data_IF_197047148180
#
_entry.id   IF_197047148180
#
_cell.length_a   1.000
_cell.length_b   1.000
_cell.length_c   1.000
_cell.angle_alpha   90.00
_cell.angle_beta   90.00
_cell.angle_gamma   90.00
#
_symmetry.space_group_name_H-M   'P 1'
#
loop_
_entity.id
_entity.type
_entity.pdbx_description
1 polymer ?
#
# COMPACT_ATOMS: atom_id res chain seq x y z
N UNK A 1 -18.11 3.09 14.20
CA UNK A 1 -16.81 4.11 13.31
C UNK A 1 -15.74 2.51 13.11
N UNK A 2 -15.66 2.43 11.42
CA UNK A 2 -14.89 1.35 10.60
C UNK A 2 -13.71 1.58 10.83
N UNK A 3 -12.47 1.30 11.23
CA UNK A 3 -11.55 1.02 10.76
C UNK A 3 -10.81 0.12 9.99
N UNK A 4 -10.54 0.00 8.89
CA UNK A 4 -10.24 -0.61 7.67
C UNK A 4 -8.52 -0.92 7.83
N UNK A 5 -8.11 -2.32 8.63
CA UNK A 5 -6.77 -2.53 8.55
C UNK A 5 -5.93 -3.16 6.81
N UNK A 6 -6.13 -2.17 6.74
CA UNK A 6 -4.92 -2.22 5.62
C UNK A 6 -3.66 -2.07 6.94
N UNK A 7 -3.15 -2.01 6.13
CA UNK A 7 -1.39 -1.96 7.14
C UNK A 7 -1.49 -0.34 7.49
N UNK A 8 -1.85 0.24 8.50
CA UNK A 8 -2.69 1.61 8.84
C UNK A 8 -1.19 2.03 9.79
N UNK A 9 -0.32 2.73 8.79
CA UNK A 9 0.67 3.57 10.17
C UNK A 9 -0.03 4.52 10.68
N UNK A 10 -0.41 4.14 11.93
CA UNK A 10 -0.43 4.85 12.92
C UNK A 10 0.59 5.75 13.53
N UNK A 11 0.51 7.12 12.98
CA UNK A 11 1.49 8.21 13.78
C UNK A 11 0.78 8.40 15.42
N UNK A 12 1.41 8.05 16.61
CA UNK A 12 0.85 8.03 17.70
C UNK A 12 1.31 9.82 18.26
N UNK A 13 0.58 10.59 18.25
CA UNK A 13 0.36 11.96 18.89
C UNK A 13 0.60 11.74 20.75
N UNK A 14 1.99 11.58 21.16
CA UNK A 14 1.84 11.64 23.01
C UNK A 14 1.30 13.55 22.90
N UNK A 15 0.14 13.99 23.49
CA UNK A 15 0.10 15.09 24.13
C UNK A 15 0.78 15.03 25.49
N UNK A 16 1.78 15.32 25.57
CA UNK A 16 2.36 16.05 26.91
C UNK A 16 2.59 17.35 27.07
N UNK A 17 1.50 18.06 27.74
CA UNK A 17 2.09 19.56 28.03
C UNK A 17 2.77 19.40 29.30
N UNK A 18 3.99 20.41 28.76
CA UNK A 18 4.85 21.28 29.52
C UNK A 18 5.92 22.17 29.26
N UNK A 19 6.31 22.93 28.87
CA UNK A 19 7.29 23.81 28.90
C UNK A 19 8.72 23.44 28.61
N UNK A 20 9.01 25.05 27.42
CA UNK A 20 10.47 25.19 27.63
C UNK A 20 11.43 24.61 27.66
N UNK A 21 12.40 24.38 26.11
CA UNK A 21 13.24 24.04 25.90
C UNK A 21 14.51 23.24 25.91
N UNK A 22 13.95 22.13 25.42
CA UNK A 22 14.78 21.07 24.88
C UNK A 22 14.61 20.53 23.49
N UNK A 23 15.58 19.68 22.96
CA UNK A 23 16.07 19.17 21.73
C UNK A 23 15.15 18.41 21.03
N UNK A 24 14.28 18.45 19.83
CA UNK A 24 13.37 17.35 19.36
C UNK A 24 13.98 16.06 19.42
N UNK A 25 13.25 15.26 19.47
CA UNK A 25 14.14 13.61 19.18
C UNK A 25 13.44 13.51 17.50
N UNK A 26 13.97 12.33 17.19
CA UNK A 26 13.86 11.82 15.77
C UNK A 26 12.45 11.09 15.47
N UNK A 27 11.95 11.14 14.65
CA UNK A 27 10.27 10.37 14.95
C UNK A 27 10.92 9.00 14.23
N UNK A 28 10.53 8.10 15.19
CA UNK A 28 10.80 6.23 15.27
C UNK A 28 9.18 5.93 14.96
N UNK A 29 8.86 5.16 13.96
CA UNK A 29 8.18 4.14 13.40
C UNK A 29 7.97 3.00 14.18
N UNK A 30 7.20 2.81 15.01
CA UNK A 30 6.57 1.51 15.82
C UNK A 30 5.87 0.79 14.88
N UNK A 31 6.39 -0.40 15.04
CA UNK A 31 5.39 -1.82 14.07
C UNK A 31 5.44 -2.92 15.47
N UNK A 32 4.32 -3.31 14.92
CA UNK A 32 3.66 -4.59 16.07
C UNK A 32 3.62 -6.01 15.11
N UNK A 33 4.73 -6.62 16.15
CA UNK A 33 4.66 -8.44 15.65
C UNK A 33 4.60 -9.08 16.30
N UNK A 34 2.91 -10.03 16.29
CA UNK A 34 2.96 -11.22 16.94
C UNK A 34 4.06 -12.48 17.07
N UNK A 35 4.06 -12.74 18.16
CA UNK A 35 5.59 -13.56 17.99
C UNK A 35 5.33 -15.22 17.40
N UNK A 36 5.37 -16.19 16.72
CA UNK A 36 5.44 -17.38 16.96
C UNK A 36 6.60 -18.02 17.76
N UNK A 37 5.75 -19.04 18.26
CA UNK A 37 6.77 -19.98 19.01
C UNK A 37 7.32 -21.03 17.85
N UNK A 38 8.45 -21.09 17.61
CA UNK A 38 9.16 -21.88 16.98
C UNK A 38 9.67 -23.46 18.18
N UNK A 39 9.25 -24.28 17.78
CA UNK A 39 9.34 -26.00 19.04
C UNK A 39 10.82 -26.52 18.79
N UNK A 40 10.97 -26.58 19.88
CA UNK A 40 12.42 -26.79 20.16
C UNK A 40 12.05 -28.04 21.29
N UNK A 41 12.58 -29.45 21.47
CA UNK A 41 11.97 -30.47 22.63
C UNK A 41 12.45 -30.01 23.87
N UNK A 42 11.52 -30.47 24.80
CA UNK A 42 12.02 -30.74 26.09
C UNK A 42 12.08 -29.07 26.96
N UNK A 43 11.13 -28.88 27.75
CA UNK A 43 11.03 -28.63 28.63
C UNK A 43 9.60 -28.38 29.31
N UNK A 44 9.03 -29.56 30.17
CA UNK A 44 7.80 -29.83 31.18
C UNK A 44 7.57 -29.08 32.02
N UNK A 45 5.95 -29.05 32.42
CA UNK A 45 5.38 -28.30 33.52
C UNK A 45 4.76 -26.95 33.17
N UNK A 46 3.89 -26.96 32.22
CA UNK A 46 2.93 -25.63 32.34
C UNK A 46 1.82 -26.34 32.91
N UNK A 47 1.43 -25.09 34.54
CA UNK A 47 0.08 -26.06 35.09
C UNK A 47 -1.43 -25.63 34.74
N UNK A 48 -2.15 -26.86 34.16
CA UNK A 48 -3.24 -27.14 33.84
C UNK A 48 -4.53 -26.09 33.93
N UNK A 49 -4.37 -24.82 35.36
CA UNK A 49 -5.30 -24.29 35.66
C UNK A 49 -5.12 -22.96 35.11
N UNK A 50 -4.35 -23.00 34.16
CA UNK A 50 -4.33 -21.27 33.34
C UNK A 50 -4.82 -21.22 31.76
N UNK A 51 -4.58 -22.75 31.42
CA UNK A 51 -5.24 -23.01 29.70
C UNK A 51 -6.61 -22.76 30.03
N UNK A 52 -7.48 -23.48 31.24
CA UNK A 52 -8.87 -23.25 31.32
C UNK A 52 -10.17 -22.06 31.82
N UNK A 53 -8.78 -21.35 32.35
CA UNK A 53 -9.49 -19.73 32.75
C UNK A 53 -9.04 -18.85 31.43
N UNK A 54 -8.36 -19.28 30.17
CA UNK A 54 -8.22 -18.48 28.83
C UNK A 54 -9.29 -18.67 27.67
N UNK A 55 -9.81 -20.15 27.84
CA UNK A 55 -10.73 -20.61 27.29
C UNK A 55 -12.11 -19.82 27.18
N UNK A 56 -12.29 -19.35 28.78
CA UNK A 56 -13.79 -18.75 28.80
C UNK A 56 -14.52 -17.65 28.88
N UNK A 57 -13.29 -16.57 28.75
CA UNK A 57 -13.26 -15.36 28.58
C UNK A 57 -12.93 -14.88 27.42
N UNK A 58 -13.07 -15.41 26.73
CA UNK A 58 -12.76 -14.93 25.08
C UNK A 58 -14.42 -15.33 23.83
N UNK A 59 -14.94 -15.49 24.74
CA UNK A 59 -16.38 -15.92 23.66
C UNK A 59 -17.06 -15.09 23.66
N UNK A 60 -16.43 -13.77 23.47
CA UNK A 60 -16.81 -12.65 22.31
C UNK A 60 -17.85 -12.85 21.20
N UNK A 61 -19.26 -12.64 21.36
CA UNK A 61 -19.83 -12.89 19.75
C UNK A 61 -19.03 -12.99 18.62
N UNK A 62 -19.19 -14.20 17.80
CA UNK A 62 -18.45 -14.67 16.43
C UNK A 62 -19.31 -14.02 15.51
N UNK A 63 -18.83 -13.12 14.82
CA UNK A 63 -20.49 -12.85 13.83
C UNK A 63 -19.58 -11.62 12.61
N UNK A 64 -19.15 -10.40 13.36
CA UNK A 64 -18.60 -9.50 12.30
C UNK A 64 -17.09 -9.11 11.84
N UNK A 65 -16.22 -9.72 13.02
CA UNK A 65 -15.38 -9.72 11.86
C UNK A 65 -14.40 -10.61 11.00
N UNK A 66 -15.29 -11.94 11.24
CA UNK A 66 -14.67 -13.20 10.42
C UNK A 66 -15.66 -12.90 9.53
N UNK A 67 -16.73 -12.42 9.71
CA UNK A 67 -17.49 -11.77 8.19
C UNK A 67 -16.72 -11.02 6.84
N UNK A 68 -15.99 -10.51 7.97
CA UNK A 68 -15.57 -9.52 6.65
C UNK A 68 -14.06 -9.81 5.95
N UNK A 69 -13.24 -10.86 6.30
CA UNK A 69 -12.37 -11.34 6.36
C UNK A 69 -12.58 -12.46 5.07
N UNK A 70 -13.74 -12.84 5.24
CA UNK A 70 -14.32 -14.66 4.54
C UNK A 70 -14.79 -13.88 2.82
N UNK A 71 -15.15 -12.62 2.56
CA UNK A 71 -15.58 -12.30 0.98
C UNK A 71 -14.20 -11.87 0.20
N UNK A 72 -13.28 -11.14 0.68
CA UNK A 72 -12.13 -10.56 -0.38
C UNK A 72 -11.88 -11.61 -1.47
N UNK A 73 -11.16 -13.04 -0.89
CA UNK A 73 -11.05 -13.80 -2.32
C UNK A 73 -12.17 -14.01 -3.46
N UNK A 74 -13.55 -13.90 -2.82
CA UNK A 74 -14.92 -13.84 -3.73
C UNK A 74 -14.50 -12.11 -4.60
N UNK A 75 -14.33 -11.77 -3.92
CA UNK A 75 -14.73 -10.28 -4.82
C UNK A 75 -13.52 -10.41 -5.97
N UNK A 76 -12.35 -10.63 -5.27
CA UNK A 76 -11.51 -10.79 -6.62
C UNK A 76 -12.01 -11.58 -7.49
N UNK A 77 -12.25 -12.88 -6.91
CA UNK A 77 -12.45 -13.70 -7.87
C UNK A 77 -13.61 -13.11 -9.41
N UNK A 78 -15.04 -12.75 -8.65
CA UNK A 78 -15.79 -11.93 -9.55
C UNK A 78 -15.32 -10.76 -10.09
N UNK A 79 -14.15 -9.99 -9.58
CA UNK A 79 -13.56 -8.88 -10.54
C UNK A 79 -13.07 -9.14 -11.93
N UNK A 80 -12.18 -10.63 -11.59
CA UNK A 80 -11.13 -10.81 -12.18
C UNK A 80 -12.04 -11.71 -13.40
N UNK A 81 -13.45 -12.12 -12.98
CA UNK A 81 -14.69 -13.09 -13.64
C UNK A 81 -15.41 -11.66 -14.78
N UNK A 82 -15.51 -10.57 -14.36
CA UNK A 82 -15.56 -9.20 -15.36
C UNK A 82 -14.61 -8.63 -15.78
N UNK A 83 -13.86 -9.10 -15.94
CA UNK A 83 -12.15 -8.41 -16.48
C UNK A 83 -12.07 -7.00 -16.20
N UNK A 84 -12.27 -6.93 -14.77
CA UNK A 84 -11.95 -5.63 -13.98
C UNK A 84 -10.49 -6.00 -13.01
N UNK A 85 -10.09 -5.06 -12.62
CA UNK A 85 -8.94 -4.79 -12.01
C UNK A 85 -8.95 -5.84 -10.92
N UNK A 86 -7.92 -6.74 -10.80
CA UNK A 86 -7.97 -7.63 -9.33
C UNK A 86 -7.43 -6.97 -7.83
N UNK A 87 -6.68 -7.50 -7.08
CA UNK A 87 -6.53 -6.73 -5.78
C UNK A 87 -5.20 -6.46 -5.75
N UNK A 88 -4.26 -5.79 -6.41
CA UNK A 88 -3.02 -5.25 -6.47
C UNK A 88 -2.43 -4.46 -5.13
N UNK A 89 -2.18 -5.71 -4.11
CA UNK A 89 -2.17 -5.06 -2.77
C UNK A 89 -1.00 -5.57 -2.08
N UNK A 90 -0.85 -7.35 -2.91
CA UNK A 90 -0.14 -8.39 -1.68
C UNK A 90 1.19 -8.18 -2.19
N UNK A 91 2.64 -8.29 -1.58
CA UNK A 91 3.87 -8.33 -1.49
C UNK A 91 4.09 -9.25 -2.62
N UNK A 92 5.15 -9.38 -3.49
CA UNK A 92 5.96 -10.17 -4.33
C UNK A 92 5.72 -11.59 -3.43
N UNK A 93 6.24 -11.77 -1.82
CA UNK A 93 5.92 -13.02 -1.19
C UNK A 93 4.54 -13.62 -1.23
N UNK A 94 3.78 -12.95 -0.54
CA UNK A 94 2.40 -13.15 -0.56
C UNK A 94 1.83 -13.52 -2.06
N UNK A 95 1.65 -12.51 -3.05
CA UNK A 95 1.78 -13.04 -4.59
C UNK A 95 1.52 -14.59 -4.67
N UNK A 96 3.40 -14.81 -4.69
CA UNK A 96 3.90 -16.01 -4.71
C UNK A 96 3.20 -16.87 -4.09
N UNK A 97 2.65 -16.88 -2.48
CA UNK A 97 1.61 -17.92 -2.04
C UNK A 97 1.05 -18.17 -2.23
N UNK A 98 0.22 -17.02 -2.61
CA UNK A 98 -1.24 -17.65 -3.64
C UNK A 98 -1.30 -18.35 -5.01
N UNK A 99 -0.06 -17.97 -5.58
CA UNK A 99 -0.32 -18.33 -6.64
C UNK A 99 0.53 -19.61 -7.40
N UNK A 100 0.76 -19.91 -5.96
CA UNK A 100 2.22 -21.29 -6.15
C UNK A 100 1.85 -22.54 -5.22
N UNK A 101 1.03 -21.59 -4.03
CA UNK A 101 0.72 -22.77 -2.61
C UNK A 101 2.04 -22.51 -1.90
N UNK A 102 3.00 -22.41 -2.27
CA UNK A 102 4.18 -22.04 -1.53
C UNK A 102 5.02 -20.78 -1.60
N UNK A 103 6.15 -20.67 -0.64
CA UNK A 103 6.82 -19.63 -0.75
C UNK A 103 7.90 -19.88 -1.30
N UNK A 104 8.43 -19.62 -2.69
CA UNK A 104 9.52 -20.41 -3.37
C UNK A 104 10.78 -19.16 -2.96
N UNK A 105 10.37 -18.15 -3.18
CA UNK A 105 11.67 -16.94 -3.23
C UNK A 105 11.15 -15.74 -2.35
N UNK A 106 12.15 -16.10 -1.22
CA UNK A 106 11.75 -14.65 -0.12
C UNK A 106 13.29 -14.29 -0.45
N UNK A 107 12.94 -12.76 -0.54
CA UNK A 107 14.36 -12.37 -1.18
C UNK A 107 14.62 -10.53 0.34
N UNK A 108 15.44 -10.92 0.45
CA UNK A 108 16.09 -9.79 1.58
C UNK A 108 15.13 -8.29 0.95
N UNK A 109 14.69 -8.20 -0.09
CA UNK A 109 14.50 -7.12 -0.47
C UNK A 109 12.77 -6.36 -0.57
N UNK A 110 12.26 -7.82 0.19
CA UNK A 110 10.53 -7.60 0.21
C UNK A 110 11.02 -6.77 1.79
N UNK A 111 12.05 -7.12 2.46
CA UNK A 111 11.78 -6.38 4.02
C UNK A 111 11.77 -4.90 3.96
N UNK A 112 11.41 -4.55 4.98
CA UNK A 112 11.68 -2.72 4.75
C UNK A 112 12.73 -2.72 5.07
N UNK A 113 13.44 -1.01 4.82
CA UNK A 113 14.72 -1.15 4.53
C UNK A 113 15.43 -0.67 5.75
N UNK A 114 14.58 -0.03 7.07
CA UNK A 114 15.11 -0.37 8.26
C UNK A 114 15.82 -1.65 8.78
N UNK A 115 15.18 -2.97 8.25
CA UNK A 115 15.84 -3.48 8.52
C UNK A 115 16.25 -4.48 7.61
N UNK A 116 16.20 -4.33 6.35
CA UNK A 116 17.04 -4.52 6.02
C UNK A 116 18.99 -4.03 5.82
N UNK A 117 18.64 -2.83 6.64
CA UNK A 117 20.28 -2.21 6.53
C UNK A 117 20.43 -2.80 8.22
N UNK A 118 19.50 -3.13 9.31
CA UNK A 118 20.14 -3.83 10.45
C UNK A 118 20.70 -5.21 10.13
N UNK A 119 19.99 -6.05 9.07
CA UNK A 119 20.48 -7.48 8.78
C UNK A 119 21.49 -7.62 8.24
N UNK A 120 22.14 -6.67 7.27
CA UNK A 120 23.28 -5.73 6.79
C UNK A 120 24.09 -5.95 7.23
N UNK A 121 23.68 -4.92 8.37
CA UNK A 121 24.85 -4.57 9.49
C UNK A 121 25.32 -5.66 10.12
N UNK A 122 24.62 -6.62 10.77
CA UNK A 122 24.55 -8.08 11.45
C UNK A 122 25.53 -8.75 10.69
N UNK A 123 25.56 -8.81 9.23
CA UNK A 123 26.31 -9.71 8.54
C UNK A 123 27.90 -9.38 8.28
N UNK A 124 27.72 -7.93 8.65
CA UNK A 124 29.41 -7.56 8.52
C UNK A 124 30.19 -7.16 10.02
N UNK A 125 29.44 -7.69 11.12
CA UNK A 125 29.69 -7.63 12.46
C UNK A 125 30.98 -9.10 11.81
N UNK A 126 31.94 -8.30 12.88
CA UNK A 126 33.14 -9.87 13.12
C UNK A 126 32.88 -10.31 14.65
N UNK A 127 32.36 -10.17 15.50
CA UNK A 127 31.96 -10.92 16.52
C UNK A 127 30.59 -11.13 17.05
N UNK A 128 30.39 -11.71 18.07
CA UNK A 128 29.04 -12.40 18.42
C UNK A 128 28.68 -11.18 19.14
N UNK A 129 29.50 -10.65 20.08
CA UNK A 129 29.21 -9.38 21.14
C UNK A 129 28.78 -8.19 19.84
N UNK A 130 29.70 -7.93 18.83
CA UNK A 130 28.72 -6.79 17.99
C UNK A 130 27.24 -7.56 17.69
N UNK A 131 27.50 -8.12 17.24
CA UNK A 131 25.79 -8.82 16.29
C UNK A 131 24.91 -8.82 17.17
N UNK A 132 25.21 -9.29 18.69
CA UNK A 132 24.17 -9.14 19.87
C UNK A 132 24.12 -7.56 20.11
N UNK A 133 24.86 -6.43 20.05
CA UNK A 133 24.62 -5.36 20.55
C UNK A 133 23.71 -4.80 19.40
N UNK A 134 23.86 -5.30 17.89
CA UNK A 134 22.93 -4.58 16.98
C UNK A 134 21.52 -5.70 17.04
N UNK A 135 21.57 -6.59 17.45
CA UNK A 135 20.08 -7.44 17.39
C UNK A 135 19.74 -6.64 18.44
N UNK A 136 19.73 -6.64 19.32
CA UNK A 136 19.49 -5.58 20.86
C UNK A 136 18.66 -4.17 20.59
N UNK A 137 19.37 -3.42 19.53
CA UNK A 137 18.79 -1.98 18.89
C UNK A 137 17.54 -2.73 18.20
N UNK A 138 17.86 -3.34 18.08
CA UNK A 138 16.65 -4.03 16.69
C UNK A 138 15.18 -4.38 17.62
N UNK A 139 15.71 -5.04 19.10
CA UNK A 139 14.19 -5.17 19.79
C UNK A 139 13.89 -3.87 20.85
N UNK A 140 14.47 -3.11 21.05
CA UNK A 140 14.15 -2.01 21.24
C UNK A 140 13.62 -0.67 19.97
N UNK A 141 13.88 -0.80 19.16
CA UNK A 141 12.93 -0.27 18.14
C UNK A 141 11.44 -1.32 18.02
N UNK A 142 11.31 -2.10 18.55
CA UNK A 142 10.04 -3.60 18.65
C UNK A 142 9.24 -2.72 19.66
N UNK A 143 9.48 -2.05 20.74
CA UNK A 143 8.83 -1.08 22.06
C UNK A 143 7.32 -1.25 21.65
N UNK A 144 6.36 -1.85 20.83
CA UNK A 144 5.20 -1.96 21.14
C UNK A 144 4.24 -3.86 21.21
N UNK A 145 4.97 -4.61 21.21
CA UNK A 145 5.01 -5.99 21.68
C UNK A 145 4.76 -6.52 22.84
N UNK A 146 3.61 -6.76 23.12
CA UNK A 146 3.00 -7.23 24.42
C UNK A 146 4.37 -8.49 25.18
N UNK A 147 4.83 -9.16 24.18
CA UNK A 147 5.76 -10.35 24.68
C UNK A 147 6.59 -10.44 23.66
N UNK A 148 8.34 -9.79 23.88
CA UNK A 148 8.87 -10.57 23.80
C UNK A 148 9.81 -11.34 24.41
N UNK A 149 10.29 -12.95 23.53
CA UNK A 149 11.33 -13.59 24.04
C UNK A 149 12.48 -13.57 23.59
N UNK A 150 13.16 -13.53 24.82
CA UNK A 150 14.53 -12.67 24.26
C UNK A 150 15.14 -14.26 24.15
N UNK A 151 15.79 -13.62 23.13
CA UNK A 151 16.46 -14.87 22.01
C UNK A 151 17.65 -15.02 23.25
N UNK A 152 17.93 -15.82 24.17
CA UNK A 152 18.84 -15.92 25.22
C UNK A 152 20.59 -16.00 24.63
N UNK A 153 20.64 -16.65 23.31
CA UNK A 153 21.87 -16.86 22.89
C UNK A 153 21.95 -16.45 21.56
N UNK A 154 22.11 -14.80 20.59
CA UNK A 154 22.35 -14.71 19.70
C UNK A 154 23.69 -14.95 18.99
N UNK A 155 24.12 -15.75 17.84
CA UNK A 155 25.11 -15.73 17.55
C UNK A 155 25.76 -15.77 15.90
N UNK A 156 26.54 -15.67 15.34
CA UNK A 156 27.20 -15.03 13.95
C UNK A 156 26.68 -16.00 12.99
N UNK A 157 26.21 -17.22 13.64
CA UNK A 157 25.86 -18.58 12.90
C UNK A 157 24.71 -18.46 12.45
N UNK A 158 23.79 -18.00 13.35
CA UNK A 158 22.14 -18.01 13.68
C UNK A 158 21.38 -16.76 12.64
N UNK A 159 22.03 -15.77 12.27
CA UNK A 159 22.23 -14.50 11.27
C UNK A 159 21.20 -15.05 10.10
N UNK A 160 21.76 -16.36 9.23
CA UNK A 160 21.29 -16.40 8.12
C UNK A 160 19.78 -17.20 8.52
N UNK A 161 19.82 -18.28 9.42
CA UNK A 161 18.27 -18.50 9.64
C UNK A 161 17.93 -17.45 10.45
N UNK A 162 18.02 -16.39 10.87
CA UNK A 162 17.39 -15.37 11.68
C UNK A 162 16.67 -14.48 10.42
N UNK A 163 17.72 -13.82 9.57
CA UNK A 163 17.15 -13.84 8.27
C UNK A 163 16.16 -14.49 7.10
N UNK A 164 16.18 -15.93 6.98
CA UNK A 164 15.35 -16.69 6.44
C UNK A 164 14.13 -16.85 6.93
N UNK A 165 13.80 -16.92 8.72
CA UNK A 165 12.65 -16.71 9.59
C UNK A 165 12.08 -15.05 9.40
N UNK A 166 12.98 -13.97 9.37
CA UNK A 166 12.58 -12.82 9.01
C UNK A 166 11.51 -12.48 7.72
N UNK A 167 12.09 -13.49 6.73
CA UNK A 167 11.81 -12.77 5.15
C UNK A 167 10.62 -13.71 5.47
N UNK A 168 10.52 -14.84 6.03
CA UNK A 168 9.10 -16.05 5.76
C UNK A 168 8.26 -15.20 6.87
N UNK A 169 8.47 -14.39 8.06
CA UNK A 169 7.56 -13.96 9.08
C UNK A 169 6.23 -13.26 8.47
N UNK A 170 6.18 -11.99 7.34
CA UNK A 170 5.09 -11.61 6.72
C UNK A 170 4.08 -12.84 6.50
N UNK A 171 4.62 -13.62 5.63
CA UNK A 171 3.65 -14.97 4.77
C UNK A 171 2.77 -15.53 6.15
N UNK A 172 4.42 -16.47 6.96
CA UNK A 172 3.69 -16.85 8.18
C UNK A 172 2.83 -16.83 8.93
N UNK A 173 2.55 -15.48 9.23
CA UNK A 173 2.03 -14.73 10.94
C UNK A 173 0.46 -14.55 10.30
N UNK A 174 0.18 -14.76 8.95
CA UNK A 174 -0.87 -14.57 8.48
C UNK A 174 -1.38 -15.07 7.44
N UNK A 175 -0.70 -16.84 7.24
CA UNK A 175 -1.04 -17.65 6.76
C UNK A 175 -2.30 -18.18 6.58
N UNK A 176 -2.90 -18.56 7.80
CA UNK A 176 -4.48 -18.90 7.65
C UNK A 176 -4.97 -17.80 6.71
N UNK A 177 -4.93 -16.49 6.93
CA UNK A 177 -5.68 -15.97 6.49
C UNK A 177 -5.66 -15.67 4.79
N UNK A 178 -4.45 -16.17 4.57
CA UNK A 178 -4.25 -16.46 3.41
C UNK A 178 -4.45 -17.27 2.49
N UNK A 179 -4.62 -18.35 3.60
CA UNK A 179 -5.25 -20.01 3.27
C UNK A 179 -7.08 -19.43 2.89
N UNK A 180 -7.32 -18.93 3.81
CA UNK A 180 -8.80 -18.21 3.71
C UNK A 180 -9.12 -17.80 2.61
N UNK A 181 -8.07 -16.68 2.05
CA UNK A 181 -8.18 -15.98 0.93
C UNK A 181 -7.99 -16.82 -0.76
N UNK A 182 -7.22 -17.61 -0.11
CA UNK A 182 -6.79 -18.51 -1.64
C UNK A 182 -8.35 -19.67 -1.34
N UNK A 183 -8.51 -20.10 -1.10
CA UNK A 183 -9.57 -21.11 -0.81
C UNK A 183 -10.83 -20.35 -1.75
N UNK A 184 -11.23 -19.49 -1.46
CA UNK A 184 -12.28 -18.80 -1.59
C UNK A 184 -11.97 -17.69 -3.04
N UNK A 185 -10.49 -17.74 -3.76
CA UNK A 185 -10.05 -17.09 -5.21
C UNK A 185 -10.29 -17.87 -5.84
N UNK A 186 -10.38 -19.74 -5.15
CA UNK A 186 -10.65 -20.98 -6.15
C UNK A 186 -11.97 -21.02 -6.10
N UNK A 187 -13.03 -20.14 -5.68
CA UNK A 187 -14.39 -20.05 -6.24
C UNK A 187 -14.21 -20.51 -7.54
N UNK A 188 -15.34 -20.69 -7.81
CA UNK A 188 -15.82 -21.08 -9.91
C UNK A 188 -13.78 -21.33 -10.66
N UNK A 189 -13.26 -22.01 -9.82
CA UNK A 189 -12.13 -22.75 -10.58
C UNK A 189 -11.00 -21.37 -10.85
N UNK A 190 -11.16 -20.08 -10.61
CA UNK A 190 -10.26 -19.04 -10.90
C UNK A 190 -9.10 -18.92 -10.45
N UNK A 191 -8.50 -19.47 -9.82
CA UNK A 191 -6.92 -19.84 -9.30
C UNK A 191 -6.31 -21.18 -10.14
N UNK A 192 -7.36 -22.03 -10.08
CA UNK A 192 -6.50 -22.93 -10.99
C UNK A 192 -6.02 -22.59 -12.63
N UNK A 193 -7.01 -21.61 -13.20
CA UNK A 193 -6.95 -20.96 -14.37
C UNK A 193 -5.43 -20.07 -14.54
N UNK A 194 -5.76 -19.30 -12.89
CA UNK A 194 -4.82 -18.67 -12.92
C UNK A 194 -3.18 -19.00 -13.15
N UNK A 195 -3.46 -19.79 -12.63
CA UNK A 195 -2.25 -20.73 -12.36
C UNK A 195 -1.65 -21.96 -13.59
N UNK A 196 -2.76 -21.82 -14.47
CA UNK A 196 -2.56 -22.34 -15.91
C UNK A 196 -1.74 -21.52 -17.20
N UNK A 197 -2.33 -20.11 -16.55
CA UNK A 197 -1.94 -19.05 -17.87
C UNK A 197 -0.08 -19.11 -18.13
N UNK A 198 -0.64 -18.89 -19.30
CA UNK A 198 1.35 -19.16 -19.72
C UNK A 198 1.75 -17.65 -19.29
N UNK A 199 1.19 -16.75 -19.25
CA UNK A 199 1.97 -15.10 -19.10
C UNK A 199 1.88 -14.96 -17.43
N UNK A 200 2.38 -15.43 -16.81
CA UNK A 200 2.69 -15.08 -15.26
C UNK A 200 3.03 -13.90 -14.85
N UNK A 201 3.32 -13.39 -15.93
CA UNK A 201 3.77 -11.26 -15.31
C UNK A 201 2.72 -10.77 -14.99
N UNK A 202 1.37 -11.34 -15.95
CA UNK A 202 0.85 -10.36 -16.17
C UNK A 202 -0.65 -10.96 -15.22
N UNK A 203 -0.91 -12.48 -14.79
CA UNK A 203 -1.14 -13.11 -13.78
C UNK A 203 -0.84 -12.69 -12.36
N UNK A 204 0.37 -12.53 -12.12
CA UNK A 204 1.01 -11.68 -10.82
C UNK A 204 0.39 -10.14 -10.41
N UNK A 205 0.68 -9.37 -11.89
CA UNK A 205 0.11 -8.02 -11.77
C UNK A 205 -1.53 -7.86 -11.17
N UNK A 206 -2.22 -9.16 -11.29
CA UNK A 206 -3.53 -8.75 -10.94
C UNK A 206 -3.46 -8.72 -8.91
N UNK A 207 -2.33 -9.15 -8.35
CA UNK A 207 -2.23 -9.41 -7.02
C UNK A 207 -1.08 -8.53 -6.36
N UNK A 208 -0.05 -8.73 -6.83
CA UNK A 208 1.21 -7.77 -6.51
C UNK A 208 0.86 -6.31 -6.61
N UNK A 209 0.89 -5.52 -5.91
CA UNK A 209 0.84 -4.62 -5.42
C UNK A 209 1.97 -3.29 -5.79
N UNK A 210 3.23 -4.00 -6.92
CA UNK A 210 4.04 -3.40 -7.62
C UNK A 210 3.34 -2.28 -8.52
N UNK A 211 2.78 -1.86 -7.78
CA UNK A 211 2.48 -0.27 -8.80
C UNK A 211 3.87 0.11 -9.01
N UNK A 212 3.63 0.30 -10.25
CA UNK A 212 4.75 1.17 -10.52
C UNK A 212 4.22 2.52 -10.45
N UNK A 213 5.47 3.62 -10.04
CA UNK A 213 4.61 5.06 -9.43
C UNK A 213 4.26 5.49 -10.73
N UNK A 214 3.05 6.31 -10.70
CA UNK A 214 2.52 6.63 -11.26
C UNK A 214 3.23 7.95 -11.89
N UNK A 215 3.58 8.40 -13.34
CA UNK A 215 4.18 9.78 -14.04
C UNK A 215 2.66 10.42 -14.72
N UNK A 216 3.34 11.44 -14.65
CA UNK A 216 3.24 12.52 -14.98
C UNK A 216 2.70 11.86 -16.98
N UNK A 217 3.72 11.33 -17.63
CA UNK A 217 3.49 10.80 -18.67
C UNK A 217 2.61 9.91 -18.47
N UNK A 218 2.54 8.98 -17.93
CA UNK A 218 1.60 7.75 -17.85
C UNK A 218 0.00 8.31 -18.05
N UNK A 219 -0.29 9.19 -17.20
CA UNK A 219 -0.99 10.09 -16.54
C UNK A 219 -1.69 10.64 -18.31
N UNK A 220 -0.69 11.33 -18.45
CA UNK A 220 -0.93 12.00 -20.09
C UNK A 220 -1.33 10.99 -21.55
N UNK A 221 -0.51 10.28 -21.02
CA UNK A 221 -0.61 9.08 -22.50
C UNK A 221 -1.98 8.38 -22.00
N UNK A 222 -3.00 8.34 -20.79
CA UNK A 222 -4.55 8.00 -20.77
C UNK A 222 -5.38 8.57 -21.54
N UNK A 223 -4.81 10.32 -21.78
CA UNK A 223 -5.71 11.64 -22.10
C UNK A 223 -5.74 11.73 -23.60
N UNK A 224 -7.24 11.66 -24.04
CA UNK A 224 -7.31 12.36 -25.60
C UNK A 224 -8.02 13.37 -25.45
N UNK A 225 -7.20 15.01 -26.14
CA UNK A 225 -8.03 16.11 -26.15
C UNK A 225 -8.51 16.05 -27.04
N UNK A 226 -10.08 16.55 -27.06
CA UNK A 226 -10.89 16.50 -28.15
C UNK A 226 -10.88 18.19 -28.55
N UNK A 227 -10.05 18.85 -29.15
CA UNK A 227 -10.18 20.53 -29.76
C UNK A 227 -11.44 20.27 -30.99
N UNK A 228 -12.39 21.37 -30.64
CA UNK A 228 -13.27 21.89 -31.82
C UNK A 228 -12.37 22.59 -32.91
N UNK A 229 -13.33 22.73 -33.94
CA UNK A 229 -12.74 23.15 -35.55
C UNK A 229 -12.73 24.46 -35.62
N UNK A 230 -11.99 25.55 -35.52
CA UNK A 230 -12.24 27.26 -35.49
C UNK A 230 -11.86 28.04 -34.41
N UNK A 231 -12.41 28.56 -34.21
CA UNK A 231 -11.70 30.26 -33.39
C UNK A 231 -11.62 29.87 -32.41
N UNK A 232 -12.37 28.81 -31.30
CA UNK A 232 -12.41 28.43 -30.12
C UNK A 232 -10.93 27.39 -29.33
N UNK A 233 -10.57 26.94 -30.60
CA UNK A 233 -9.44 25.53 -30.79
C UNK A 233 -8.20 26.38 -30.01
N UNK A 234 -7.72 27.62 -30.16
CA UNK A 234 -6.80 28.53 -29.53
C UNK A 234 -6.90 28.64 -27.39
N UNK A 235 -7.95 28.76 -27.60
CA UNK A 235 -8.36 28.67 -25.94
C UNK A 235 -8.57 27.43 -25.50
N UNK A 236 -8.86 26.40 -26.06
CA UNK A 236 -8.82 25.41 -25.80
C UNK A 236 -7.70 24.56 -25.88
N UNK A 237 -6.68 24.86 -26.86
CA UNK A 237 -5.26 24.24 -25.99
C UNK A 237 -4.54 24.71 -25.34
N UNK A 238 -4.59 26.32 -25.16
CA UNK A 238 -4.24 27.02 -24.03
C UNK A 238 -4.74 26.64 -22.88
N UNK A 239 -6.28 26.02 -22.57
CA UNK A 239 -6.35 25.57 -21.47
C UNK A 239 -5.96 23.85 -20.83
N UNK A 240 -5.77 23.19 -22.32
CA UNK A 240 -5.55 22.10 -22.46
C UNK A 240 -3.62 21.89 -21.86
N UNK A 241 -3.12 22.50 -22.06
CA UNK A 241 -1.69 23.02 -21.82
C UNK A 241 -1.60 23.35 -20.16
N UNK A 242 -2.19 24.03 -20.16
CA UNK A 242 -2.27 24.79 -18.56
C UNK A 242 -2.52 23.46 -17.51
N UNK A 243 -3.29 22.57 -18.22
CA UNK A 243 -4.04 21.14 -17.11
C UNK A 243 -2.83 20.35 -17.29
N UNK A 244 -2.02 20.39 -18.66
CA UNK A 244 -0.93 19.60 -18.64
C UNK A 244 0.28 20.17 -18.13
N UNK A 245 0.58 21.45 -17.65
CA UNK A 245 1.64 22.09 -16.63
C UNK A 245 1.22 21.39 -14.76
N UNK A 246 -0.10 21.86 -15.08
CA UNK A 246 -0.91 21.13 -13.40
C UNK A 246 -0.23 19.35 -13.37
N UNK A 247 -0.53 18.99 -14.02
CA UNK A 247 0.06 17.21 -13.60
C UNK A 247 1.61 17.54 -13.52
N UNK A 248 2.16 18.31 -14.59
CA UNK A 248 3.88 18.04 -14.71
C UNK A 248 4.33 18.60 -13.37
N UNK A 249 3.66 19.82 -12.39
CA UNK A 249 3.63 20.18 -11.61
C UNK A 249 3.02 19.29 -10.53
N UNK A 250 2.51 18.71 -10.14
CA UNK A 250 1.88 17.38 -9.52
C UNK A 250 3.10 16.24 -9.29
N UNK A 251 3.97 16.10 -10.02
CA UNK A 251 4.97 14.80 -10.18
C UNK A 251 6.34 15.25 -9.87
N UNK A 252 6.38 16.75 -9.54
CA UNK A 252 7.44 17.23 -9.01
C UNK A 252 7.34 17.18 -6.95
N UNK A 253 8.19 15.67 -6.63
CA UNK A 253 8.90 16.05 -5.12
C UNK A 253 8.96 17.06 -4.91
N UNK A 254 8.48 17.77 -4.18
CA UNK A 254 8.82 19.39 -3.73
C UNK A 254 9.49 18.98 -2.13
N UNK A 255 11.01 18.52 -2.55
CA UNK A 255 11.86 19.12 -1.31
C UNK A 255 12.03 20.26 -1.09
N UNK A 256 11.58 20.94 -0.07
CA UNK A 256 12.05 22.44 0.46
C UNK A 256 10.63 23.41 0.08
N UNK A 257 10.32 23.58 1.42
CA UNK A 257 9.75 24.83 1.71
C UNK A 257 8.73 25.91 0.77
N UNK A 258 8.28 25.64 -0.34
CA UNK A 258 7.31 26.19 -0.76
C UNK A 258 5.84 25.86 -0.57
N UNK A 259 5.11 26.13 0.50
CA UNK A 259 3.94 25.34 0.42
C UNK A 259 3.00 26.37 -0.48
N UNK A 260 2.91 26.29 -1.35
CA UNK A 260 1.67 25.93 -2.20
C UNK A 260 2.01 25.05 -3.27
N UNK A 261 1.67 23.32 -3.42
CA UNK A 261 1.61 22.29 -4.12
C UNK A 261 2.57 21.71 -3.74
N UNK A 262 2.25 21.16 -2.36
CA UNK A 262 2.79 19.98 -1.95
C UNK A 262 1.44 18.99 -1.40
N UNK A 263 -0.02 19.41 -2.08
CA UNK A 263 -1.42 18.51 -1.34
C UNK A 263 -1.65 18.31 -2.42
N UNK A 264 -1.47 18.17 -3.39
CA UNK A 264 -2.26 17.51 -4.28
C UNK A 264 -1.02 16.34 -5.40
N UNK A 265 -1.11 14.98 -5.14
CA UNK A 265 -0.29 13.36 -5.93
C UNK A 265 -1.39 13.54 -7.32
N UNK A 266 -0.59 13.00 -8.07
CA UNK A 266 -0.81 12.10 -9.16
C UNK A 266 -2.08 11.21 -9.01
N UNK A 267 -1.66 10.52 -8.02
CA UNK A 267 -2.34 9.20 -7.63
C UNK A 267 -4.00 10.16 -7.24
N UNK A 268 -3.92 11.55 -6.44
CA UNK A 268 -5.17 11.95 -6.32
C UNK A 268 -5.84 12.63 -7.62
N UNK A 269 -4.92 13.03 -8.06
CA UNK A 269 -5.77 13.39 -9.86
C UNK A 269 -6.34 12.27 -10.47
N UNK A 270 -5.71 11.11 -10.09
CA UNK A 270 -6.11 10.18 -11.14
C UNK A 270 -7.38 9.50 -10.08
N UNK A 271 -7.41 9.33 -9.02
CA UNK A 271 -8.48 9.08 -8.43
C UNK A 271 -10.03 10.36 -8.58
N UNK A 272 -9.60 11.45 -8.74
CA UNK A 272 -10.64 12.37 -9.10
C UNK A 272 -10.83 12.14 -10.50
N UNK A 273 -10.39 11.99 -11.51
CA UNK A 273 -10.72 11.58 -12.86
C UNK A 273 -11.35 9.87 -13.21
N UNK A 274 -11.46 9.45 -12.41
CA UNK A 274 -11.26 7.62 -12.81
C UNK A 274 -11.71 7.15 -11.43
N UNK A 275 -11.92 7.49 -10.35
CA UNK A 275 -12.38 6.89 -8.67
C UNK A 275 -11.81 5.79 -8.73
N UNK A 276 -10.31 5.27 -9.45
CA UNK A 276 -9.25 4.76 -9.33
C UNK A 276 -8.33 5.31 -8.55
N UNK A 277 -7.35 4.54 -7.83
CA UNK A 277 -6.09 5.11 -6.92
C UNK A 277 -4.71 4.35 -7.90
N UNK A 278 -5.13 3.41 -8.45
CA UNK A 278 -4.11 2.98 -9.78
C UNK A 278 -4.29 2.92 -11.28
N UNK A 279 -3.78 2.50 -11.91
CA UNK A 279 -4.30 2.20 -13.70
C UNK A 279 -3.79 0.48 -13.54
N UNK A 280 -5.31 0.05 -13.73
CA UNK A 280 -5.28 -1.27 -13.85
C UNK A 280 -3.88 -1.92 -14.82
N UNK A 281 -3.53 -3.29 -14.37
CA UNK A 281 -2.63 -3.86 -15.43
C UNK A 281 -2.88 -4.19 -17.14
N UNK A 282 -4.35 -3.80 -17.17
CA UNK A 282 -5.00 -4.19 -18.42
C UNK A 282 -5.08 -3.11 -19.14
N UNK A 283 -4.99 -1.57 -17.74
CA UNK A 283 -5.42 -0.22 -18.58
C UNK A 283 -6.81 -0.56 -18.16
N UNK A 284 -7.37 0.81 -18.32
CA UNK A 284 -8.86 1.35 -18.59
C UNK A 284 -9.49 0.46 -19.95
N UNK A 285 -10.70 0.77 -19.47
CA UNK A 285 -11.62 -0.14 -20.91
C UNK A 285 -11.77 1.08 -21.85
N UNK A 286 -11.22 2.44 -21.75
CA UNK A 286 -11.34 3.47 -22.53
C UNK A 286 -9.98 4.54 -22.01
N UNK A 287 -9.84 5.53 -22.62
CA UNK A 287 -8.69 6.53 -22.67
C UNK A 287 -9.82 8.12 -21.83
N UNK A 288 -9.02 8.26 -21.49
CA UNK A 288 -9.81 9.48 -20.57
C UNK A 288 -10.20 10.93 -21.62
N UNK A 289 -11.11 10.59 -21.97
CA UNK A 289 -11.63 12.07 -22.73
C UNK A 289 -11.68 13.45 -22.19
N UNK A 290 -10.49 14.04 -22.74
CA UNK A 290 -10.56 15.88 -22.28
C UNK A 290 -11.38 16.72 -23.46
N UNK A 291 -12.64 17.55 -23.08
CA UNK A 291 -13.49 18.07 -23.70
C UNK A 291 -13.73 19.06 -23.26
N UNK A 292 -13.90 20.18 -23.46
CA UNK A 292 -13.69 21.79 -23.53
C UNK A 292 -15.08 22.53 -23.38
N UNK A 293 -15.58 23.01 -22.69
CA UNK A 293 -16.95 23.65 -22.06
C UNK A 293 -16.96 25.17 -21.32
N UNK A 294 -17.93 25.61 -20.91
CA UNK A 294 -18.18 26.87 -19.61
C UNK A 294 -17.58 26.33 -18.09
N UNK A 295 -17.63 25.21 -18.32
CA UNK A 295 -18.18 24.52 -16.64
C UNK A 295 -17.15 22.91 -16.58
N UNK A 296 -16.16 23.21 -15.08
CA UNK A 296 -16.04 21.62 -15.25
C UNK A 296 -16.33 21.12 -14.37
N UNK A 297 -16.25 19.66 -15.32
CA UNK A 297 -17.13 18.66 -15.00
C UNK A 297 -15.90 17.26 -15.15
N UNK A 298 -16.43 16.32 -14.33
CA UNK A 298 -15.36 15.27 -14.49
C UNK A 298 -16.74 13.71 -14.06
N UNK A 299 -16.38 12.91 -15.31
CA UNK A 299 -17.24 11.79 -15.15
C UNK A 299 -16.45 10.56 -15.18
N UNK A 300 -16.57 9.95 -13.46
CA UNK A 300 -15.15 9.27 -13.66
C UNK A 300 -15.93 7.72 -14.27
N UNK A 301 -17.19 7.81 -14.20
CA UNK A 301 -17.76 5.72 -14.86
C UNK A 301 -17.31 6.28 -16.63
N UNK A 302 -17.47 7.52 -16.64
CA UNK A 302 -17.77 8.05 -18.38
C UNK A 302 -16.33 7.68 -18.86
N UNK A 303 -15.38 8.33 -17.66
CA UNK A 303 -13.67 9.03 -17.93
C UNK A 303 -13.83 10.11 -19.00
N UNK A 304 -14.47 10.83 -18.83
CA UNK A 304 -14.80 12.09 -19.33
C UNK A 304 -14.42 13.51 -18.10
N UNK A 305 -13.17 14.26 -18.91
CA UNK A 305 -13.43 15.69 -18.36
C UNK A 305 -13.67 16.43 -18.84
N UNK A 306 -14.49 17.08 -18.80
CA UNK A 306 -14.75 18.43 -18.92
C UNK A 306 -14.20 19.75 -18.41
N UNK A 307 -12.82 20.49 -19.16
CA UNK A 307 -12.61 21.20 -18.85
C UNK A 307 -12.93 22.98 -19.30
N UNK A 308 -12.87 24.08 -18.11
CA UNK A 308 -13.56 25.24 -18.67
C UNK A 308 -12.57 25.97 -19.52
N UNK A 309 -13.03 26.52 -20.55
CA UNK A 309 -12.05 27.06 -21.69
C UNK A 309 -11.72 28.54 -20.79
N UNK A 310 -10.33 28.45 -20.33
CA UNK A 310 -9.86 29.85 -20.16
C UNK A 310 -8.40 30.75 -21.22
N UNK A 311 -8.87 31.37 -21.33
CA UNK A 311 -7.95 32.14 -22.67
C UNK A 311 -6.75 32.83 -21.83
N UNK A 312 -7.17 33.06 -21.05
CA UNK A 312 -5.69 34.23 -19.97
C UNK A 312 -5.21 33.41 -18.72
N UNK A 313 -5.75 32.41 -18.67
CA UNK A 313 -4.64 31.82 -17.80
C UNK A 313 -3.39 31.65 -17.72
N UNK A 314 -2.22 31.61 -17.33
CA UNK A 314 -0.81 31.67 -17.08
C UNK A 314 -0.78 30.10 -16.40
N UNK A 315 0.43 29.87 -16.87
CA UNK A 315 1.29 28.02 -16.20
C UNK A 315 1.03 28.18 -14.68
N UNK A 316 1.64 29.05 -14.34
CA UNK A 316 1.55 29.56 -12.26
C UNK A 316 0.03 29.26 -11.92
N UNK A 317 -1.22 29.84 -12.77
CA UNK A 317 -2.59 30.41 -12.25
C UNK A 317 -3.32 28.97 -12.74
N UNK A 318 -2.77 27.96 -13.84
CA UNK A 318 -3.45 27.13 -13.88
C UNK A 318 -3.43 25.66 -12.54
N UNK A 319 -2.02 25.66 -12.09
CA UNK A 319 -1.81 24.83 -10.94
C UNK A 319 -2.09 25.01 -9.82
N UNK A 320 -2.76 26.30 -9.33
CA UNK A 320 -3.64 26.72 -8.52
C UNK A 320 -4.97 26.69 -8.28
N UNK A 321 -5.43 26.77 -9.84
CA UNK A 321 -6.78 26.67 -10.30
C UNK A 321 -6.85 25.18 -10.45
N UNK A 322 -6.67 24.47 -11.06
CA UNK A 322 -6.92 23.14 -11.14
C UNK A 322 -6.59 22.24 -9.55
N UNK A 323 -5.45 22.28 -8.63
CA UNK A 323 -5.37 21.87 -7.28
C UNK A 323 -6.48 22.37 -6.62
N UNK A 324 -7.17 23.84 -6.72
CA UNK A 324 -8.29 24.36 -5.70
C UNK A 324 -9.45 23.52 -5.84
N UNK A 325 -9.97 23.05 -7.55
CA UNK A 325 -11.23 22.01 -8.31
C UNK A 325 -11.21 20.87 -7.45
N UNK A 326 -9.90 20.07 -7.49
CA UNK A 326 -9.38 18.76 -7.07
C UNK A 326 -9.95 18.66 -5.77
N UNK A 327 -9.17 19.80 -4.65
CA UNK A 327 -9.32 19.79 -3.26
C UNK A 327 -11.21 19.86 -2.67
N UNK A 328 -11.29 21.18 -3.27
CA UNK A 328 -12.93 21.15 -2.99
C UNK A 328 -14.12 20.17 -3.19
N UNK A 329 -13.13 19.71 -4.80
CA UNK A 329 -14.20 18.34 -4.94
C UNK A 329 -14.25 16.87 -4.63
N UNK A 330 -12.99 16.85 -3.44
CA UNK A 330 -12.72 15.69 -2.21
C UNK A 330 -13.31 16.20 -1.07
N UNK A 331 -13.92 17.67 -0.69
CA UNK A 331 -14.24 18.01 0.57
C UNK A 331 -16.01 17.34 0.76
N UNK A 332 -16.31 16.93 -0.78
CA UNK A 332 -17.49 16.48 -0.56
C UNK A 332 -18.06 14.90 -0.36
N UNK A 333 -16.84 14.42 -0.47
CA UNK A 333 -16.38 13.04 -0.23
C UNK A 333 -16.19 12.53 1.40
N UNK A 334 -15.96 13.12 1.71
CA UNK A 334 -15.50 12.86 3.59
C UNK A 334 -16.33 13.33 4.82
N UNK A 335 -17.86 13.58 4.40
CA UNK A 335 -19.19 13.78 5.25
C UNK A 335 -19.98 12.54 5.21
#
# INVERSE_FOLDING_TARGET
MCQIFLLSFRHFRQNNSARAGSVRPNRASVFTIKAVCLDGPDYTEINPGIIKKMNEKQLGKPGSETFRKNYMGQLVTLSILEDRPGLPIFSEAATGYILEGCIKSLHINDLPDVVKEKLNQMDRCTSDETVKQVYSTMEEERTGAEFLVPVLKFNKEMISSFKSALVEHPCSSCKEELDQFIRRLDTHQVLGLLRQDENKTKVRGLFSGQVKPLTALALRQMMVFKYSEGNRRLGEMRTGQGFLTFLQAASKKTDSKAQVNGIVSLEDILVWLSGARFIPAAGFHKKIDVEFSNAVQVNTCALTLTLKIEENMTPEDAVVHYAGLLINSQTFTME
#
